data_IF_411013030242
#
_entry.id   IF_411013030242
#
_cell.length_a   1.000
_cell.length_b   1.000
_cell.length_c   1.000
_cell.angle_alpha   90.00
_cell.angle_beta   90.00
_cell.angle_gamma   90.00
#
_symmetry.space_group_name_H-M   'P 1'
#
loop_
_entity.id
_entity.type
_entity.pdbx_description
1 polymer ?
#
# COMPACT_ATOMS: atom_id res chain seq x y z
N UNK A 1 -0.38 10.04 -2.88
CA UNK A 1 0.23 10.74 -3.51
C UNK A 1 -0.55 10.80 -5.16
N UNK A 2 -0.27 12.23 -5.73
CA UNK A 2 -1.35 12.56 -6.87
C UNK A 2 -1.17 13.90 -7.28
N UNK A 3 -1.45 14.29 -8.58
CA UNK A 3 -1.66 16.10 -9.25
C UNK A 3 -2.52 16.39 -8.08
N UNK A 4 -2.44 17.59 -8.04
CA UNK A 4 -3.51 18.39 -7.55
C UNK A 4 -5.32 18.55 -8.40
N UNK A 5 -5.78 18.51 -7.67
CA UNK A 5 -7.16 18.56 -8.28
C UNK A 5 -7.78 17.26 -8.91
N UNK A 6 -7.39 16.17 -8.96
CA UNK A 6 -7.55 15.31 -9.55
C UNK A 6 -8.16 14.16 -8.44
N UNK A 7 -8.94 13.08 -9.18
CA UNK A 7 -9.45 11.96 -7.94
C UNK A 7 -8.99 10.68 -8.54
N UNK A 8 -8.07 9.58 -7.95
CA UNK A 8 -7.74 8.07 -8.30
C UNK A 8 -8.97 7.83 -8.92
N UNK A 9 -8.83 6.69 -9.87
CA UNK A 9 -9.28 6.27 -10.70
C UNK A 9 -10.98 6.61 -11.28
N UNK A 10 -10.45 8.26 -11.22
CA UNK A 10 -11.57 8.73 -11.53
C UNK A 10 -11.18 9.84 -13.09
N UNK A 11 -9.91 10.92 -12.90
CA UNK A 11 -9.40 11.47 -13.56
C UNK A 11 -7.89 11.78 -13.35
N UNK A 12 -7.32 11.46 -12.77
CA UNK A 12 -5.76 11.60 -11.99
C UNK A 12 -4.75 10.86 -13.31
N UNK A 13 -3.99 11.29 -14.07
CA UNK A 13 -2.94 10.82 -14.61
C UNK A 13 -2.63 10.10 -14.11
N UNK A 14 -1.98 10.13 -13.13
CA UNK A 14 -0.79 9.69 -11.94
C UNK A 14 -1.76 9.73 -10.34
N UNK A 15 -1.52 8.30 -9.96
CA UNK A 15 -1.93 7.81 -8.11
C UNK A 15 -0.73 7.03 -7.88
N UNK A 16 -0.04 7.41 -6.53
CA UNK A 16 0.93 6.25 -5.69
C UNK A 16 0.31 6.47 -4.42
N UNK A 17 -0.43 4.82 -4.28
CA UNK A 17 -0.41 4.96 -2.68
C UNK A 17 0.78 3.86 -1.97
N UNK A 18 1.10 4.37 -1.08
CA UNK A 18 2.55 2.94 -0.43
C UNK A 18 2.22 2.98 1.17
N UNK A 19 2.98 1.60 1.43
CA UNK A 19 2.67 1.10 2.98
C UNK A 19 4.00 0.43 3.09
N UNK A 20 4.72 1.22 4.10
CA UNK A 20 6.27 0.00 4.62
C UNK A 20 5.24 -1.10 5.53
N UNK A 21 6.54 -2.46 5.30
CA UNK A 21 6.59 -3.11 6.93
C UNK A 21 8.22 -2.62 7.30
N UNK A 22 8.61 -3.90 8.14
CA UNK A 22 10.40 -3.71 8.38
C UNK A 22 10.78 -4.05 7.33
N UNK A 23 10.64 -4.48 6.76
CA UNK A 23 11.28 -4.94 4.92
C UNK A 23 11.51 -4.17 3.58
N UNK A 24 10.29 -4.21 3.52
CA UNK A 24 9.83 -3.64 2.27
C UNK A 24 8.59 -2.39 2.17
N UNK A 25 8.31 -2.24 1.24
CA UNK A 25 7.66 -0.62 0.74
C UNK A 25 6.86 -1.55 -0.19
N UNK A 26 5.42 -1.67 0.07
CA UNK A 26 4.78 -1.58 -1.19
C UNK A 26 3.85 -0.75 -1.88
N UNK A 27 4.09 -0.69 -3.00
CA UNK A 27 3.38 -0.02 -3.50
C UNK A 27 2.13 0.30 -4.57
N UNK A 28 1.00 0.61 -4.80
CA UNK A 28 0.01 0.76 -5.83
C UNK A 28 0.17 2.18 -6.52
N UNK A 29 1.04 1.66 -8.06
CA UNK A 29 0.76 2.89 -8.85
C UNK A 29 0.01 2.71 -10.07
N UNK A 30 -0.86 3.70 -10.15
CA UNK A 30 -1.76 4.16 -11.18
C UNK A 30 -1.30 5.01 -12.35
N UNK A 31 -0.96 4.89 -13.52
CA UNK A 31 -1.05 5.70 -14.68
C UNK A 31 -1.93 5.91 -15.75
N UNK A 32 -2.18 6.37 -16.48
CA UNK A 32 -2.56 6.28 -17.46
C UNK A 32 -1.79 6.11 -18.83
N UNK A 33 -1.77 5.63 -19.97
CA UNK A 33 -1.35 5.21 -20.96
C UNK A 33 -2.24 4.81 -21.87
N UNK A 34 -1.00 5.34 -22.90
CA UNK A 34 -1.80 5.37 -24.75
C UNK A 34 -2.28 4.20 -24.75
N UNK A 35 -1.61 3.18 -24.83
CA UNK A 35 -1.27 1.78 -25.03
C UNK A 35 -1.93 0.11 -24.21
N UNK A 36 -2.88 -0.35 -24.60
CA UNK A 36 -3.05 -1.71 -23.93
C UNK A 36 -1.61 -2.76 -23.67
N UNK A 37 -0.75 -2.57 -24.26
CA UNK A 37 0.77 -3.02 -24.25
C UNK A 37 1.75 -2.03 -24.74
N UNK A 38 3.18 -2.87 -24.50
CA UNK A 38 4.30 -1.88 -24.72
C UNK A 38 4.33 -0.35 -24.01
N UNK A 39 3.65 -0.68 -23.17
CA UNK A 39 3.44 0.74 -21.97
C UNK A 39 3.87 0.40 -20.94
N UNK A 40 3.96 2.14 -20.35
CA UNK A 40 4.65 1.80 -18.50
C UNK A 40 3.88 2.77 -18.44
N UNK A 41 4.26 2.56 -16.59
CA UNK A 41 4.08 3.54 -15.70
C UNK A 41 5.05 3.39 -14.53
N UNK A 42 5.66 4.61 -14.29
CA UNK A 42 7.31 4.49 -13.21
C UNK A 42 7.67 5.38 -12.12
N UNK A 43 7.80 5.14 -11.55
CA UNK A 43 8.43 5.57 -10.18
C UNK A 43 10.01 5.97 -10.42
N UNK A 44 10.63 6.71 -9.67
CA UNK A 44 11.47 7.85 -9.62
C UNK A 44 11.97 8.38 -8.43
N UNK A 45 12.77 7.59 -7.92
CA UNK A 45 13.40 7.79 -6.38
C UNK A 45 14.71 9.11 -6.38
N UNK A 46 14.06 10.10 -6.30
CA UNK A 46 15.23 11.52 -6.46
C UNK A 46 16.08 11.32 -5.27
N UNK A 47 16.85 12.70 -5.64
CA UNK A 47 17.56 13.97 -4.51
C UNK A 47 17.08 14.78 -5.14
N UNK A 48 16.64 15.34 -6.03
CA UNK A 48 15.49 16.36 -6.30
C UNK A 48 14.01 16.48 -7.31
N UNK A 49 14.02 17.23 -7.84
CA UNK A 49 12.41 17.23 -8.31
C UNK A 49 12.55 16.99 -9.49
N UNK A 50 13.68 16.90 -9.89
CA UNK A 50 14.27 16.12 -11.40
C UNK A 50 14.80 14.96 -11.67
N UNK A 51 14.30 14.59 -12.76
CA UNK A 51 14.86 13.18 -13.39
C UNK A 51 16.11 13.34 -13.95
N UNK A 52 17.37 12.66 -13.38
CA UNK A 52 18.68 12.07 -13.69
C UNK A 52 19.35 11.83 -12.79
N UNK A 53 20.12 10.88 -12.52
CA UNK A 53 21.06 10.53 -11.08
C UNK A 53 19.95 9.55 -10.70
N UNK A 54 18.63 9.27 -11.08
CA UNK A 54 17.72 8.25 -9.99
C UNK A 54 18.00 7.07 -10.32
N UNK A 55 17.49 6.44 -9.33
CA UNK A 55 17.02 4.84 -9.64
C UNK A 55 15.63 4.96 -9.65
N UNK A 56 15.17 3.91 -10.21
CA UNK A 56 13.51 3.84 -11.02
C UNK A 56 13.04 2.36 -11.03
N UNK A 57 11.63 2.39 -10.43
CA UNK A 57 10.96 1.26 -10.50
C UNK A 57 9.76 1.45 -11.19
N UNK A 58 9.45 0.71 -12.28
CA UNK A 58 8.80 0.78 -13.98
C UNK A 58 7.96 -0.49 -14.04
N UNK A 59 6.66 -0.14 -14.12
CA UNK A 59 5.32 -1.66 -14.13
C UNK A 59 5.64 -1.24 -16.08
N UNK A 60 5.90 -2.30 -16.22
CA UNK A 60 5.81 -2.08 -18.05
C UNK A 60 5.76 -3.26 -18.32
N UNK A 61 5.17 -3.30 -20.02
CA UNK A 61 5.02 -4.34 -20.99
C UNK A 61 6.31 -4.00 -21.97
N UNK A 62 6.89 -5.02 -22.38
CA UNK A 62 7.77 -5.12 -23.36
C UNK A 62 7.57 -6.60 -24.41
N UNK A 63 7.70 -5.71 -26.18
CA UNK A 63 7.94 -6.73 -26.82
C UNK A 63 6.12 -7.57 -26.90
N UNK A 64 5.16 -6.80 -26.24
CA UNK A 64 3.98 -7.59 -26.25
C UNK A 64 3.64 -8.64 -25.08
N UNK A 65 4.62 -8.57 -24.40
CA UNK A 65 4.50 -9.07 -23.04
C UNK A 65 3.38 -8.86 -22.22
N UNK A 66 3.12 -9.38 -21.09
CA UNK A 66 2.43 -8.87 -19.51
C UNK A 66 2.76 -7.70 -19.46
N UNK A 67 2.74 -6.98 -18.40
CA UNK A 67 2.78 -5.95 -17.62
C UNK A 67 3.58 -6.39 -16.33
N UNK A 68 4.37 -6.67 -15.71
CA UNK A 68 5.24 -6.82 -14.86
C UNK A 68 6.39 -5.38 -13.89
N UNK A 69 6.86 -5.05 -12.83
CA UNK A 69 7.51 -4.47 -12.43
C UNK A 69 9.26 -4.60 -12.67
N UNK A 70 9.89 -3.65 -12.95
CA UNK A 70 11.12 -3.70 -12.96
C UNK A 70 11.94 -2.81 -12.28
N UNK A 71 13.22 -3.09 -11.99
CA UNK A 71 14.23 -1.78 -11.83
C UNK A 71 14.99 -1.42 -12.46
N UNK A 72 14.66 -0.29 -12.70
CA UNK A 72 16.01 0.34 -13.52
C UNK A 72 16.41 1.72 -13.08
N UNK A 73 16.92 2.37 -13.50
CA UNK A 73 18.07 3.98 -13.37
C UNK A 73 18.24 4.56 -14.30
N UNK A 74 18.52 5.86 -14.28
CA UNK A 74 18.45 7.00 -15.15
C UNK A 74 19.96 8.03 -15.00
N UNK A 75 20.76 7.45 -15.63
CA UNK A 75 21.53 8.18 -16.06
C UNK A 75 21.81 9.42 -17.10
N UNK A 76 21.80 10.51 -16.34
CA UNK A 76 21.59 11.40 -17.01
C UNK A 76 20.11 11.55 -17.27
N UNK A 77 19.22 12.17 -18.31
CA UNK A 77 18.30 12.16 -18.80
C UNK A 77 17.08 10.55 -19.27
N UNK A 78 18.32 9.63 -19.22
CA UNK A 78 17.83 8.65 -20.36
C UNK A 78 17.70 7.62 -19.05
N UNK A 79 17.00 6.24 -19.36
CA UNK A 79 16.54 5.24 -18.63
C UNK A 79 16.95 3.78 -18.99
N UNK A 80 17.90 3.13 -17.94
CA UNK A 80 18.48 1.79 -18.41
C UNK A 80 17.83 0.86 -16.83
N UNK A 81 17.87 -0.37 -17.57
CA UNK A 81 17.54 -1.65 -16.47
C UNK A 81 18.63 -1.42 -15.87
N UNK A 82 18.29 -1.78 -14.25
CA UNK A 82 19.62 -1.89 -14.03
C UNK A 82 19.70 -3.18 -13.64
N UNK A 83 21.49 -3.30 -14.11
CA UNK A 83 22.48 -4.49 -14.12
C UNK A 83 22.45 -5.66 -12.95
N UNK A 84 21.27 -6.40 -12.86
CA UNK A 84 20.94 -7.18 -11.98
C UNK A 84 20.65 -8.80 -12.85
N UNK A 85 20.91 -9.56 -12.01
CA UNK A 85 20.49 -10.66 -12.18
C UNK A 85 19.15 -10.95 -11.72
N UNK A 86 18.50 -11.60 -12.70
CA UNK A 86 16.84 -12.46 -12.04
C UNK A 86 16.66 -12.48 -10.73
N UNK A 87 17.85 -13.51 -9.89
CA UNK A 87 17.95 -13.64 -8.77
C UNK A 87 18.08 -12.55 -8.22
N UNK A 88 18.62 -11.84 -7.84
CA UNK A 88 18.88 -10.52 -7.08
C UNK A 88 17.41 -9.80 -7.53
N UNK A 89 16.80 -9.58 -8.77
CA UNK A 89 16.20 -8.52 -9.00
C UNK A 89 14.62 -9.23 -8.38
N UNK A 90 13.73 -10.04 -8.85
CA UNK A 90 13.55 -11.25 -7.92
C UNK A 90 13.29 -11.16 -6.19
N UNK A 91 14.47 -10.90 -5.30
CA UNK A 91 14.55 -10.96 -4.18
C UNK A 91 14.49 -9.22 -3.86
N UNK A 92 14.69 -7.91 -4.70
CA UNK A 92 14.44 -7.09 -4.02
C UNK A 92 13.05 -6.35 -4.98
N UNK A 93 12.67 -6.56 -5.73
CA UNK A 93 11.21 -6.38 -6.19
C UNK A 93 10.67 -7.03 -6.76
N UNK A 94 8.96 -7.77 -6.26
CA UNK A 94 7.72 -8.61 -6.11
C UNK A 94 7.16 -7.71 -7.34
N UNK A 95 6.17 -8.14 -7.90
CA UNK A 95 4.96 -7.81 -8.62
C UNK A 95 3.97 -8.72 -8.31
N UNK A 96 2.84 -8.42 -7.54
CA UNK A 96 1.57 -9.08 -6.72
C UNK A 96 0.71 -8.72 -7.94
N UNK A 97 0.41 -8.07 -8.40
CA UNK A 97 -0.46 -7.45 -9.56
C UNK A 97 -0.83 -6.57 -10.29
N UNK A 98 -0.73 -6.70 -11.36
CA UNK A 98 -0.55 -5.70 -12.83
C UNK A 98 -1.83 -5.85 -13.85
N UNK A 99 -2.61 -4.47 -14.03
CA UNK A 99 -4.03 -4.91 -14.76
C UNK A 99 -3.96 -3.76 -16.01
N UNK A 100 -4.56 -3.74 -16.93
CA UNK A 100 -4.48 -2.56 -17.95
C UNK A 100 -5.86 -2.84 -17.77
N UNK A 101 -6.76 -1.61 -18.13
CA UNK A 101 -8.59 -1.51 -18.07
C UNK A 101 -8.23 0.11 -18.77
N UNK A 102 -9.10 0.16 -19.74
CA UNK A 102 -9.60 1.39 -20.14
C UNK A 102 -8.57 2.53 -20.13
N UNK A 103 -7.02 2.60 -20.55
CA UNK A 103 -6.38 3.28 -20.81
C UNK A 103 -5.54 3.74 -19.16
N UNK A 104 -5.90 2.92 -18.26
CA UNK A 104 -5.04 2.78 -17.03
C UNK A 104 -4.12 1.42 -16.69
N UNK A 105 -3.23 2.04 -16.53
CA UNK A 105 -2.31 1.10 -15.58
C UNK A 105 -2.47 0.91 -14.39
N UNK A 106 -2.77 -0.36 -13.61
CA UNK A 106 -2.99 -0.08 -12.31
C UNK A 106 -1.82 -1.40 -12.26
N UNK A 107 -0.62 -0.98 -11.19
CA UNK A 107 0.01 -1.75 -10.95
C UNK A 107 0.56 -1.43 -9.50
N UNK A 108 0.74 -2.82 -8.47
CA UNK A 108 1.10 -3.52 -6.87
C UNK A 108 2.31 -4.42 -6.91
N UNK A 109 3.25 -3.13 -6.56
CA UNK A 109 4.68 -4.02 -6.10
C UNK A 109 5.19 -4.10 -4.62
N UNK A 110 5.83 -4.89 -4.34
CA UNK A 110 6.86 -4.58 -3.13
C UNK A 110 8.20 -4.36 -3.69
N UNK A 111 9.01 -3.49 -3.07
CA UNK A 111 10.66 -3.40 -3.21
C UNK A 111 11.05 -3.48 -2.04
N UNK A 112 12.76 -4.16 -1.63
CA UNK A 112 12.94 -3.96 -0.09
C UNK A 112 13.77 -2.52 0.19
N UNK A 113 13.69 -1.98 1.04
CA UNK A 113 13.68 -1.08 1.78
C UNK A 113 15.05 -0.73 1.94
N UNK A 114 15.88 -1.83 2.08
CA UNK A 114 17.50 -1.86 2.11
C UNK A 114 17.69 -2.77 1.02
N UNK A 115 18.26 -2.82 0.28
CA UNK A 115 18.68 -3.57 -0.82
C UNK A 115 20.17 -4.47 -0.50
N UNK A 116 19.85 -5.66 -0.70
CA UNK A 116 21.51 -6.49 -0.55
C UNK A 116 22.81 -5.54 -1.38
N UNK A 117 23.96 -5.85 -0.05
CA UNK A 117 25.22 -5.04 -0.06
C UNK A 117 25.95 -4.86 -1.20
N UNK A 118 25.68 -6.01 -2.19
CA UNK A 118 26.26 -6.29 -3.21
C UNK A 118 25.62 -5.29 -4.09
N UNK A 119 24.51 -5.02 -4.01
CA UNK A 119 23.95 -3.87 -4.94
C UNK A 119 24.34 -2.25 -4.44
N UNK A 120 24.94 -1.73 -5.45
CA UNK A 120 25.64 -0.63 -5.56
C UNK A 120 23.76 0.49 -5.49
N UNK A 121 24.14 1.47 -4.67
CA UNK A 121 23.04 2.68 -4.63
C UNK A 121 22.82 3.39 -5.97
N UNK A 122 23.33 3.19 -6.66
CA UNK A 122 22.86 4.16 -7.93
C UNK A 122 22.36 3.51 -8.63
N UNK A 123 21.96 1.87 -8.94
CA UNK A 123 21.17 1.22 -9.40
C UNK A 123 19.97 1.25 -8.54
N UNK A 124 20.01 0.80 -7.33
CA UNK A 124 18.95 0.49 -6.57
C UNK A 124 19.23 1.27 -5.11
N UNK A 125 18.38 2.34 -4.52
CA UNK A 125 18.58 3.12 -3.86
C UNK A 125 17.82 2.37 -2.78
N UNK A 126 18.42 2.86 -1.22
CA UNK A 126 17.81 2.39 -0.40
C UNK A 126 16.13 3.29 0.09
N UNK A 127 15.59 2.63 0.44
CA UNK A 127 13.89 3.19 0.73
C UNK A 127 13.83 4.34 2.44
N UNK A 128 14.68 3.42 3.00
CA UNK A 128 14.96 4.18 4.46
C UNK A 128 14.78 5.50 4.57
N UNK A 129 15.22 6.49 3.43
CA UNK A 129 15.51 7.75 3.63
C UNK A 129 14.13 8.27 2.85
N UNK A 130 14.07 10.07 3.08
CA UNK A 130 13.82 10.51 2.58
C UNK A 130 13.95 11.13 1.13
N UNK A 131 12.54 10.80 0.13
CA UNK A 131 13.25 11.27 -1.33
C UNK A 131 12.22 11.62 -2.04
N UNK A 132 12.64 12.47 -2.88
CA UNK A 132 11.61 13.10 -4.43
C UNK A 132 11.09 11.79 -4.99
N UNK A 133 9.69 12.20 -5.15
CA UNK A 133 8.71 11.07 -5.87
C UNK A 133 8.82 11.52 -7.39
N UNK A 134 9.36 11.05 -8.24
CA UNK A 134 8.76 11.34 -9.75
C UNK A 134 7.69 9.83 -10.10
N UNK A 135 6.78 10.78 -11.02
CA UNK A 135 5.79 9.95 -11.99
C UNK A 135 5.52 9.90 -12.89
N UNK A 136 5.46 9.23 -13.82
CA UNK A 136 5.63 9.06 -15.33
C UNK A 136 5.35 7.68 -16.15
N UNK A 137 4.26 8.23 -17.24
CA UNK A 137 3.56 7.07 -17.88
C UNK A 137 4.03 7.40 -19.65
N UNK A 138 4.37 6.72 -20.19
CA UNK A 138 4.75 6.11 -21.75
C UNK A 138 4.59 5.01 -22.38
N UNK A 139 5.11 5.11 -23.32
CA UNK A 139 5.47 3.96 -24.57
C UNK A 139 7.00 3.20 -24.27
N UNK A 140 6.94 1.67 -24.45
CA UNK A 140 8.28 1.24 -24.27
C UNK A 140 8.94 0.56 -25.80
N UNK A 141 9.98 0.80 -26.06
CA UNK A 141 10.56 -0.47 -27.07
C UNK A 141 10.90 -1.47 -26.72
N UNK A 142 11.68 -1.96 -27.56
CA UNK A 142 11.66 -3.59 -27.45
C UNK A 142 12.49 -4.30 -25.68
N UNK A 143 13.49 -3.10 -25.12
CA UNK A 143 14.49 -3.27 -24.47
C UNK A 143 14.32 -2.23 -23.15
N UNK A 144 13.33 -1.25 -23.33
CA UNK A 144 13.14 -0.29 -22.12
C UNK A 144 12.33 0.57 -22.48
N UNK A 145 12.02 1.39 -21.56
CA UNK A 145 11.10 2.52 -21.39
C UNK A 145 11.77 3.68 -22.60
N UNK A 146 10.44 4.21 -23.52
CA UNK A 146 10.67 5.39 -24.06
C UNK A 146 10.63 6.84 -23.38
N UNK A 147 10.86 7.70 -23.96
CA UNK A 147 10.37 9.33 -23.03
C UNK A 147 8.73 9.38 -22.63
N UNK A 148 8.78 9.79 -21.64
CA UNK A 148 7.51 10.26 -21.10
C UNK A 148 7.04 11.50 -22.00
N UNK A 149 6.28 12.15 -21.71
CA UNK A 149 5.86 13.27 -22.52
C UNK A 149 6.49 14.82 -21.68
N UNK A 150 6.86 15.83 -22.83
CA UNK A 150 7.97 16.58 -22.45
C UNK A 150 6.73 17.75 -22.44
N UNK A 151 5.74 18.03 -22.86
CA UNK A 151 5.13 19.06 -22.94
C UNK A 151 4.16 19.42 -21.93
N UNK A 152 4.14 20.75 -21.24
CA UNK A 152 4.26 20.61 -19.90
C UNK A 152 2.45 20.75 -20.07
N UNK A 153 1.87 20.59 -20.97
CA UNK A 153 0.12 21.42 -20.92
C UNK A 153 -0.24 19.82 -20.80
N UNK A 154 0.42 18.77 -21.67
CA UNK A 154 -0.10 17.14 -21.80
C UNK A 154 -0.84 16.71 -20.44
N UNK A 155 -1.13 16.04 -20.32
CA UNK A 155 -2.17 15.24 -19.30
C UNK A 155 -1.51 14.36 -18.54
N UNK A 156 -0.45 13.70 -19.50
CA UNK A 156 0.57 13.01 -19.02
C UNK A 156 2.21 13.37 -18.99
N UNK A 157 1.78 14.69 -18.35
CA UNK A 157 3.67 15.62 -18.24
C UNK A 157 3.74 15.14 -16.67
N UNK A 158 4.71 14.20 -16.47
CA UNK A 158 5.19 14.03 -15.17
C UNK A 158 5.48 14.58 -13.82
N UNK A 159 5.00 13.70 -13.00
CA UNK A 159 4.27 14.67 -12.22
C UNK A 159 5.93 14.51 -10.73
N UNK A 160 6.39 14.87 -10.22
CA UNK A 160 7.36 15.47 -8.91
C UNK A 160 6.32 15.79 -7.76
N UNK A 161 6.74 15.26 -6.42
CA UNK A 161 6.82 15.75 -5.61
C UNK A 161 7.32 16.59 -4.77
N UNK A 162 6.18 17.76 -4.08
CA UNK A 162 6.61 19.01 -3.75
C UNK A 162 7.53 19.13 -2.86
N UNK A 163 8.09 18.16 -2.41
CA UNK A 163 9.43 17.98 -1.44
C UNK A 163 9.65 16.79 -0.85
N UNK A 164 10.55 15.66 -0.74
CA UNK A 164 11.23 14.68 -0.10
C UNK A 164 9.72 13.57 0.56
N UNK A 165 9.43 12.79 0.85
CA UNK A 165 8.66 11.76 0.92
C UNK A 165 9.36 10.54 2.27
N UNK A 166 9.03 10.47 2.65
CA UNK A 166 9.27 9.46 3.80
C UNK A 166 8.41 8.33 3.66
N UNK A 167 9.27 7.10 2.86
CA UNK A 167 8.46 6.27 2.07
C UNK A 167 8.51 5.36 3.34
N UNK A 168 8.91 4.81 4.48
CA UNK A 168 8.96 4.02 5.97
C UNK A 168 7.62 4.69 6.79
N UNK A 169 7.43 5.50 6.47
CA UNK A 169 6.43 6.66 7.73
C UNK A 169 5.23 6.07 8.05
N UNK A 170 4.46 4.79 7.19
CA UNK A 170 3.42 4.32 7.01
C UNK A 170 3.29 3.28 7.32
N UNK A 171 3.31 2.86 8.11
CA UNK A 171 3.43 0.94 8.67
C UNK A 171 2.16 0.02 7.85
N UNK A 172 2.39 -1.26 7.61
CA UNK A 172 1.25 -2.15 7.08
C UNK A 172 1.24 -2.83 8.81
N UNK A 173 -0.21 -1.99 9.23
CA UNK A 173 -0.69 -2.67 10.27
C UNK A 173 -0.31 -4.61 10.47
N UNK A 174 0.05 -5.67 11.01
CA UNK A 174 0.50 -6.73 11.27
C UNK A 174 -0.73 -7.49 10.79
N UNK A 175 -1.85 -6.84 11.03
CA UNK A 175 -3.43 -7.90 10.48
C UNK A 175 -3.61 -7.48 9.10
N UNK A 176 -2.81 -6.91 8.19
CA UNK A 176 -3.42 -6.20 7.25
C UNK A 176 -3.57 -7.52 5.85
N UNK A 177 -4.86 -6.97 5.03
CA UNK A 177 -4.70 -8.19 3.73
C UNK A 177 -4.11 -8.27 3.09
N UNK A 178 -2.91 -7.36 3.17
CA UNK A 178 -1.94 -6.81 2.40
C UNK A 178 -0.98 -8.32 1.40
N UNK A 179 -0.28 -9.04 2.60
CA UNK A 179 0.25 -10.16 2.83
C UNK A 179 -0.62 -11.53 2.56
N UNK A 180 -1.71 -11.52 1.45
CA UNK A 180 -2.90 -12.96 1.30
C UNK A 180 -2.68 -12.91 0.05
N UNK A 181 -2.31 -12.37 -0.96
CA UNK A 181 -2.53 -12.10 -2.40
C UNK A 181 -1.83 -12.96 -3.17
N UNK A 182 -0.69 -13.29 -2.85
CA UNK A 182 0.75 -13.57 -3.39
C UNK A 182 0.56 -15.08 -4.69
N UNK A 183 -0.47 -15.92 -4.07
CA UNK A 183 -0.49 -17.50 -4.36
C UNK A 183 -1.69 -17.67 -5.23
N UNK A 184 -1.36 -17.62 -6.28
CA UNK A 184 -2.22 -17.85 -7.61
C UNK A 184 -2.60 -17.34 -9.03
N UNK A 185 -1.64 -17.24 -10.18
CA UNK A 185 -2.14 -17.07 -11.38
C UNK A 185 -1.27 -17.27 -12.23
N UNK A 186 -1.18 -18.57 -12.55
CA UNK A 186 -0.47 -19.10 -13.62
C UNK A 186 -1.10 -19.73 -14.47
N UNK A 187 -2.13 -19.27 -15.59
CA UNK A 187 -2.84 -19.15 -16.80
C UNK A 187 -1.88 -18.80 -18.28
N UNK A 188 -0.74 -19.21 -18.57
CA UNK A 188 -0.81 -19.84 -20.13
C UNK A 188 -0.98 -18.43 -20.81
N UNK A 189 -0.16 -17.83 -21.85
CA UNK A 189 0.14 -17.39 -23.14
C UNK A 189 0.07 -19.07 -24.31
N UNK A 190 -1.02 -19.03 -25.09
CA UNK A 190 -0.66 -18.54 -26.44
C UNK A 190 -1.87 -18.85 -27.16
N UNK A 191 -2.08 -18.53 -28.53
CA UNK A 191 -2.65 -18.50 -29.74
C UNK A 191 -1.83 -18.09 -30.54
N UNK A 192 -1.46 -19.19 -31.73
CA UNK A 192 -1.76 -19.02 -33.42
C UNK A 192 -1.22 -19.80 -34.06
N UNK A 193 -1.19 -20.74 -35.26
CA UNK A 193 -2.68 -20.91 -36.14
C UNK A 193 -2.28 -21.72 -37.41
N UNK A 194 -2.43 -22.14 -38.46
CA UNK A 194 -4.11 -22.24 -38.69
C UNK A 194 -3.86 -23.65 -39.63
N UNK A 195 -5.09 -24.17 -39.61
CA UNK A 195 -5.52 -25.04 -41.01
C UNK A 195 -6.74 -26.22 -40.39
N UNK A 196 -7.51 -26.06 -42.14
CA UNK A 196 -8.49 -26.66 -42.52
C UNK A 196 -9.69 -27.20 -41.86
N UNK A 197 -11.04 -27.03 -42.26
CA UNK A 197 -12.26 -27.82 -43.00
C UNK A 197 -12.93 -28.53 -42.01
N UNK A 198 -14.16 -28.32 -41.61
CA UNK A 198 -15.05 -28.89 -41.79
C UNK A 198 -15.60 -29.67 -40.49
N UNK A 199 -15.67 -29.22 -39.36
CA UNK A 199 -16.40 -29.80 -37.94
C UNK A 199 -16.69 -28.54 -37.10
N UNK A 200 -16.90 -27.90 -37.06
CA UNK A 200 -16.71 -26.44 -35.80
C UNK A 200 -17.84 -25.64 -35.99
N UNK A 201 -19.01 -26.20 -35.35
CA UNK A 201 -20.29 -25.42 -34.95
C UNK A 201 -20.67 -26.10 -33.61
N UNK A 202 -20.67 -27.84 -33.22
CA UNK A 202 -20.97 -27.96 -32.00
C UNK A 202 -20.25 -27.95 -30.65
N UNK A 203 -19.30 -27.80 -31.24
CA UNK A 203 -17.86 -28.26 -29.87
C UNK A 203 -17.99 -26.70 -29.49
N UNK A 204 -17.97 -25.57 -30.31
CA UNK A 204 -18.08 -24.08 -29.94
C UNK A 204 -18.88 -23.34 -28.75
N UNK A 205 -19.86 -24.14 -29.17
CA UNK A 205 -21.32 -23.43 -28.60
C UNK A 205 -21.11 -24.44 -27.07
N UNK A 206 -21.06 -25.93 -27.31
CA UNK A 206 -20.96 -26.30 -25.42
C UNK A 206 -19.69 -26.02 -25.42
N UNK A 207 -18.76 -25.61 -25.39
CA UNK A 207 -17.52 -25.09 -24.71
C UNK A 207 -17.94 -23.95 -24.14
N UNK A 208 -18.84 -22.71 -24.65
CA UNK A 208 -19.10 -21.55 -24.80
C UNK A 208 -19.73 -21.74 -22.72
N UNK A 209 -21.06 -22.81 -23.18
CA UNK A 209 -21.70 -23.19 -22.18
C UNK A 209 -21.12 -23.56 -20.99
N UNK A 210 -19.91 -24.61 -21.12
CA UNK A 210 -19.24 -24.98 -19.99
C UNK A 210 -18.54 -23.74 -19.76
N UNK A 211 -17.77 -22.68 -20.08
CA UNK A 211 -17.22 -21.57 -19.77
C UNK A 211 -18.08 -20.49 -18.85
N UNK A 212 -19.22 -20.27 -19.53
CA UNK A 212 -20.48 -20.09 -19.13
C UNK A 212 -21.02 -20.17 -17.30
N UNK A 213 -20.70 -21.94 -17.49
CA UNK A 213 -21.34 -22.37 -16.22
C UNK A 213 -19.87 -22.00 -15.35
N UNK A 214 -18.75 -22.33 -15.43
CA UNK A 214 -17.24 -22.17 -14.54
C UNK A 214 -17.41 -20.88 -14.11
N UNK A 215 -17.49 -20.00 -15.36
CA UNK A 215 -17.39 -18.41 -14.84
C UNK A 215 -18.21 -17.74 -13.69
N UNK A 216 -19.98 -18.80 -14.16
CA UNK A 216 -20.78 -18.43 -12.79
C UNK A 216 -20.88 -19.16 -11.24
N UNK A 217 -20.23 -19.95 -11.82
CA UNK A 217 -20.12 -21.04 -10.47
C UNK A 217 -18.52 -20.07 -9.48
N UNK A 218 -17.87 -19.48 -10.23
CA UNK A 218 -16.78 -18.83 -9.45
C UNK A 218 -17.54 -17.67 -9.15
N UNK A 219 -18.00 -16.95 -9.70
CA UNK A 219 -18.83 -16.00 -9.26
C UNK A 219 -19.69 -16.09 -8.10
N UNK A 220 -20.72 -17.10 -8.08
CA UNK A 220 -20.98 -17.80 -6.67
C UNK A 220 -20.13 -17.88 -6.03
N UNK A 221 -19.11 -18.45 -5.76
CA UNK A 221 -17.84 -19.09 -4.80
C UNK A 221 -17.43 -17.37 -4.16
N UNK A 222 -16.95 -16.48 -5.46
CA UNK A 222 -16.71 -15.28 -5.08
C UNK A 222 -17.82 -14.89 -4.04
N UNK A 223 -18.94 -14.43 -4.65
CA UNK A 223 -20.16 -13.56 -3.72
C UNK A 223 -20.23 -14.55 -2.42
N UNK A 224 -20.09 -15.24 -2.07
CA UNK A 224 -20.14 -16.10 -0.80
C UNK A 224 -18.92 -15.86 -0.05
N UNK A 225 -18.18 -15.71 -0.58
CA UNK A 225 -17.07 -15.35 0.36
C UNK A 225 -16.68 -14.55 0.77
N UNK A 226 -17.38 -13.31 0.08
CA UNK A 226 -17.33 -11.81 0.38
C UNK A 226 -18.42 -11.48 1.32
N UNK A 227 -19.39 -12.27 1.17
CA UNK A 227 -20.58 -12.10 2.71
C UNK A 227 -19.73 -12.99 3.78
N UNK A 228 -19.43 -13.87 3.75
CA UNK A 228 -18.73 -14.94 5.28
C UNK A 228 -17.59 -13.52 5.46
N UNK A 229 -16.58 -12.63 4.40
CA UNK A 229 -16.08 -11.73 5.29
C UNK A 229 -16.12 -10.39 5.41
N UNK A 230 -17.53 -10.48 5.11
CA UNK A 230 -18.75 -9.10 5.73
C UNK A 230 -18.92 -9.44 7.52
N UNK A 231 -19.46 -10.81 7.34
CA UNK A 231 -20.35 -11.22 8.60
C UNK A 231 -19.21 -11.40 9.63
N UNK A 232 -17.43 -11.96 9.05
CA UNK A 232 -17.01 -12.05 10.65
C UNK A 232 -16.45 -10.43 10.80
N UNK A 233 -16.24 -9.38 9.62
CA UNK A 233 -15.94 -7.94 10.12
C UNK A 233 -17.06 -7.16 10.78
N UNK A 234 -18.34 -7.48 10.74
CA UNK A 234 -19.22 -7.00 11.53
C UNK A 234 -18.88 -7.69 12.99
N UNK A 235 -18.71 -9.67 13.62
CA UNK A 235 -19.21 -9.20 14.61
C UNK A 235 -17.52 -8.96 15.11
N UNK A 236 -16.38 -9.14 14.90
CA UNK A 236 -15.32 -8.55 15.09
C UNK A 236 -15.51 -6.96 16.07
N UNK A 237 -16.10 -5.53 14.99
CA UNK A 237 -17.08 -4.64 15.00
C UNK A 237 -17.53 -4.66 16.25
N UNK A 238 -18.36 -5.49 16.28
CA UNK A 238 -19.33 -5.60 17.89
C UNK A 238 -18.69 -6.14 18.99
N UNK A 239 -17.66 -6.67 18.97
CA UNK A 239 -16.53 -7.44 19.86
C UNK A 239 -15.73 -6.50 20.04
N UNK A 240 -15.04 -5.73 19.44
CA UNK A 240 -14.03 -4.50 19.89
C UNK A 240 -14.85 -3.41 20.24
N UNK A 241 -16.66 -3.02 20.44
CA UNK A 241 -17.05 -2.05 20.88
C UNK A 241 -17.35 -2.19 21.93
N UNK A 242 -17.96 -3.74 22.27
CA UNK A 242 -17.86 -4.02 23.91
C UNK A 242 -16.79 -4.04 24.43
N UNK A 243 -15.36 -4.69 23.78
CA UNK A 243 -14.04 -3.69 24.74
C UNK A 243 -14.19 -2.95 24.99
N UNK A 244 -13.70 -1.70 24.14
CA UNK A 244 -13.94 -0.35 24.33
C UNK A 244 -15.30 0.13 25.82
N UNK A 245 -16.20 -0.58 25.53
CA UNK A 245 -16.95 -0.05 26.41
C UNK A 245 -16.67 -0.60 28.27
N UNK A 246 -16.76 -1.89 28.04
CA UNK A 246 -15.78 -2.26 29.30
C UNK A 246 -14.76 -1.84 30.25
N UNK A 247 -13.70 -1.54 29.06
CA UNK A 247 -12.65 -0.69 29.46
C UNK A 247 -12.85 0.86 29.85
N UNK A 248 -13.88 1.33 29.25
CA UNK A 248 -14.30 2.55 30.07
C UNK A 248 -15.29 2.42 31.40
N UNK A 249 -16.01 1.31 31.71
CA UNK A 249 -16.82 0.75 32.61
C UNK A 249 -15.54 0.69 33.57
N UNK A 250 -14.65 0.04 33.52
CA UNK A 250 -13.60 -0.59 33.89
C UNK A 250 -13.09 1.40 35.07
N UNK A 251 -12.56 2.44 34.06
CA UNK A 251 -12.02 3.39 34.18
C UNK A 251 -12.39 4.09 35.26
N UNK A 252 -14.06 4.34 34.87
CA UNK A 252 -14.33 4.77 35.76
C UNK A 252 -15.44 4.70 36.91
N UNK A 253 -15.26 3.22 37.25
CA UNK A 253 -14.90 2.28 38.81
C UNK A 253 -13.65 2.85 39.70
N UNK A 254 -12.18 2.69 38.79
CA UNK A 254 -11.56 3.34 39.34
C UNK A 254 -11.58 4.60 39.85
N UNK A 255 -11.71 5.58 38.81
CA UNK A 255 -11.80 6.68 39.26
C UNK A 255 -12.75 6.96 40.26
N UNK A 256 -14.02 6.50 40.64
CA UNK A 256 -14.71 6.43 41.59
C UNK A 256 -13.95 5.76 43.13
N UNK A 257 -13.44 4.76 43.09
CA UNK A 257 -12.89 4.65 44.05
C UNK A 257 -11.68 5.49 44.87
N UNK A 258 -10.73 6.17 43.80
CA UNK A 258 -9.91 7.17 43.86
C UNK A 258 -10.52 8.34 44.78
N UNK A 259 -11.62 8.72 44.35
CA UNK A 259 -12.03 9.86 45.02
C UNK A 259 -12.67 9.70 46.54
N UNK A 260 -13.25 8.39 46.61
CA UNK A 260 -13.81 7.91 47.67
C UNK A 260 -12.68 7.82 48.72
N UNK A 261 -11.59 7.36 48.25
CA UNK A 261 -10.29 7.13 49.18
C UNK A 261 -9.58 8.22 49.43
N UNK A 262 -9.86 9.28 49.04
CA UNK A 262 -9.31 11.01 48.70
C UNK A 262 -10.18 11.90 49.65
N UNK A 263 -11.35 11.61 50.15
CA UNK A 263 -12.22 11.94 50.68
C UNK A 263 -12.68 11.32 52.42
N UNK A 264 -11.94 9.90 52.25
CA UNK A 264 -11.22 9.37 53.32
C UNK A 264 -10.41 9.80 54.24
N UNK A 265 -9.31 10.11 53.20
CA UNK A 265 -7.92 10.62 53.70
C UNK A 265 -8.35 11.94 54.87
N UNK A 266 -9.17 12.64 53.67
CA UNK A 266 -9.45 14.11 53.95
C UNK A 266 -10.03 14.13 55.32
N UNK A 267 -10.73 13.45 55.17
CA UNK A 267 -12.06 13.07 56.80
C UNK A 267 -11.04 12.49 57.92
N UNK A 268 -10.29 11.47 58.09
CA UNK A 268 -9.07 11.55 58.72
C UNK A 268 -8.26 12.59 58.93
N UNK A 269 -7.43 12.89 58.24
CA UNK A 269 -7.04 14.22 58.70
C UNK A 269 -7.81 15.60 59.68
N UNK A 270 -8.73 15.67 59.24
CA UNK A 270 -9.68 16.57 59.94
C UNK A 270 -9.78 15.90 61.40
N UNK A 271 -10.45 14.85 61.73
CA UNK A 271 -10.28 14.44 62.77
C UNK A 271 -9.74 14.44 63.71
N UNK A 272 -7.65 14.02 62.98
CA UNK A 272 -6.57 14.17 64.04
C UNK A 272 -6.68 15.52 64.49
N UNK A 273 -6.96 16.68 63.31
CA UNK A 273 -6.01 18.07 63.78
C UNK A 273 -7.49 18.24 64.72
N UNK A 274 -8.74 18.49 64.60
CA UNK A 274 -9.96 18.25 66.20
C UNK A 274 -9.33 17.86 67.38
N UNK A 275 -9.16 16.46 67.36
CA UNK A 275 -8.65 16.40 68.59
C UNK A 275 -6.96 16.57 69.20
N UNK A 276 -6.22 17.14 68.53
CA UNK A 276 -5.19 17.88 68.25
C UNK A 276 -5.92 18.76 69.60
N UNK A 277 -6.26 20.23 68.65
CA UNK A 277 -6.61 21.73 69.63
C UNK A 277 -7.46 20.71 70.85
N UNK A 278 -8.45 20.35 70.75
CA UNK A 278 -8.95 19.48 71.90
C UNK A 278 -7.70 19.37 72.99
N UNK A 279 -6.94 18.39 72.93
CA UNK A 279 -6.12 18.33 73.87
C UNK A 279 -4.86 19.83 74.37
N UNK A 280 -5.00 20.46 73.14
CA UNK A 280 -4.00 21.72 73.55
C UNK A 280 -4.96 22.53 74.58
N UNK A 281 -6.14 22.98 74.23
CA UNK A 281 -7.27 23.62 75.09
C UNK A 281 -7.68 22.91 76.33
N UNK A 282 -6.97 21.36 76.57
CA UNK A 282 -7.26 20.62 78.00
C UNK A 282 -5.94 20.92 79.13
N UNK A 283 -4.85 21.17 78.37
CA UNK A 283 -3.67 21.59 78.48
C UNK A 283 -3.34 22.68 79.17
N UNK A 284 -4.27 23.58 78.70
CA UNK A 284 -4.20 25.40 78.81
C UNK A 284 -5.00 25.34 80.04
N UNK A 285 -6.29 24.55 80.33
CA UNK A 285 -7.25 24.53 81.29
C UNK A 285 -6.69 23.92 82.86
N UNK A 286 -5.58 23.23 82.69
CA UNK A 286 -5.12 22.30 83.75
C UNK A 286 -3.91 23.76 84.44
N UNK A 287 -3.19 24.52 83.72
CA UNK A 287 -2.38 25.30 83.72
C UNK A 287 -2.58 26.36 84.38
N UNK A 288 -4.31 26.53 84.47
CA UNK A 288 -4.81 28.22 85.30
C UNK A 288 -5.21 27.68 86.86
#
# INVERSE_FOLDING_TARGET
MKPKGCTPHQNCAYALSYVADNERVYFELLGQVAANKNAYVALGFSDDGLMGGDTATDCSSLKGEHFVARLSYNPGKSNRQAPLDDNMSTQILHTHFAKHSDGTLYCRFSQLIVPPASVQAQFVRPLNMSTYILMSSGVTHSKGLLIHSLNVDSPLFPFSSEGPVPLTKYQLCEDSAWLRIDSNDELSHSLSSPNNSTQQTHGAATAALLKQYIRQQLLKQYIHQQLLKQYIREKLLKQYIRQQLLKQYIHQQLLKQYIREQLLKQYIRQQLLKQYIRQQLLKQDIRQ
#
